data_IF_447495000738
#
_entry.id   IF_447495000738
#
_cell.length_a   1.000
_cell.length_b   1.000
_cell.length_c   1.000
_cell.angle_alpha   90.00
_cell.angle_beta   90.00
_cell.angle_gamma   90.00
#
_symmetry.space_group_name_H-M   'P 1'
#
loop_
_entity.id
_entity.type
_entity.pdbx_description
1 polymer ?
#
# COMPACT_ATOMS: atom_id res chain seq x y z
N UNK A 1 13.28 -12.33 -2.57
CA UNK A 1 12.64 -13.55 -2.13
C UNK A 1 11.37 -14.03 -2.22
N UNK A 2 11.21 -15.52 -2.28
CA UNK A 2 10.31 -16.15 -2.85
C UNK A 2 9.34 -16.06 -1.73
N UNK A 3 7.83 -16.48 -2.19
CA UNK A 3 6.41 -16.98 -1.16
C UNK A 3 6.91 -17.87 0.03
N UNK A 4 7.84 -18.91 -0.98
CA UNK A 4 8.41 -20.14 0.69
C UNK A 4 9.10 -19.49 1.41
N UNK A 5 10.21 -18.46 1.27
CA UNK A 5 11.10 -17.89 2.43
C UNK A 5 10.40 -17.22 2.95
N UNK A 6 9.49 -16.37 2.05
CA UNK A 6 8.94 -15.21 3.20
C UNK A 6 7.75 -15.89 4.31
N UNK A 7 7.59 -17.44 3.56
CA UNK A 7 6.48 -18.47 4.65
C UNK A 7 7.55 -18.50 5.87
N UNK A 8 8.45 -18.89 5.51
CA UNK A 8 9.95 -19.55 6.36
C UNK A 8 9.91 -18.37 7.42
N UNK A 9 10.29 -17.28 6.84
CA UNK A 9 11.14 -16.19 7.42
C UNK A 9 9.39 -15.46 8.60
N UNK A 10 8.72 -15.22 8.38
CA UNK A 10 6.91 -15.65 9.21
C UNK A 10 6.91 -16.71 10.42
N UNK A 11 7.70 -17.86 9.97
CA UNK A 11 7.21 -18.68 11.07
C UNK A 11 8.94 -18.61 12.11
N UNK A 12 9.73 -18.18 11.49
CA UNK A 12 10.98 -18.01 12.19
C UNK A 12 10.75 -16.68 13.16
N UNK A 13 9.70 -16.15 13.08
CA UNK A 13 8.85 -14.74 13.44
C UNK A 13 7.88 -15.28 14.33
N UNK A 14 7.66 -16.00 14.07
CA UNK A 14 6.30 -16.55 14.64
C UNK A 14 7.04 -17.54 16.40
N UNK A 15 8.26 -18.27 16.12
CA UNK A 15 8.56 -19.02 17.12
C UNK A 15 9.79 -18.02 17.69
N UNK A 16 10.24 -17.07 17.09
CA UNK A 16 11.20 -16.29 17.78
C UNK A 16 11.03 -15.46 19.20
N UNK A 17 11.19 -14.91 20.03
CA UNK A 17 11.19 -14.14 20.74
C UNK A 17 9.86 -12.83 20.95
N UNK A 18 9.99 -12.32 19.34
CA UNK A 18 9.17 -11.30 18.93
C UNK A 18 7.65 -11.93 18.66
N UNK A 19 7.73 -13.31 18.04
CA UNK A 19 6.59 -13.91 18.42
C UNK A 19 6.10 -14.00 19.72
N UNK A 20 6.83 -14.95 20.40
CA UNK A 20 5.97 -14.77 21.88
C UNK A 20 6.06 -13.47 22.69
N UNK A 21 6.31 -12.53 22.25
CA UNK A 21 5.76 -11.06 23.11
C UNK A 21 4.95 -10.44 22.28
N UNK A 22 4.31 -10.93 20.66
CA UNK A 22 3.19 -10.36 20.11
C UNK A 22 2.29 -11.30 19.46
N UNK A 23 1.93 -11.96 20.33
CA UNK A 23 1.00 -13.32 19.76
C UNK A 23 -0.36 -13.20 19.01
N UNK A 24 -0.64 -12.22 18.92
CA UNK A 24 -2.06 -11.49 18.43
C UNK A 24 -1.52 -10.77 16.43
N UNK A 25 -0.18 -10.53 16.53
CA UNK A 25 0.74 -10.00 15.53
C UNK A 25 1.02 -11.04 14.32
N UNK A 26 1.52 -12.85 14.98
CA UNK A 26 1.83 -13.57 14.35
C UNK A 26 0.39 -13.68 14.32
N UNK A 27 -0.60 -14.06 14.75
CA UNK A 27 -2.23 -14.67 14.56
C UNK A 27 -2.95 -13.61 13.13
N UNK A 28 -2.29 -12.90 13.52
CA UNK A 28 -2.69 -11.07 12.19
C UNK A 28 -1.96 -12.16 10.86
N UNK A 29 -0.77 -11.93 11.36
CA UNK A 29 -0.28 -12.38 9.81
C UNK A 29 -0.49 -13.65 8.90
N UNK A 30 -0.40 -14.44 10.12
CA UNK A 30 -0.78 -15.87 9.01
C UNK A 30 -2.20 -16.23 8.92
N UNK A 31 -3.45 -15.30 9.59
CA UNK A 31 -5.06 -15.19 8.83
C UNK A 31 -4.90 -14.46 7.39
N UNK A 32 -3.89 -13.75 7.47
CA UNK A 32 -3.98 -12.59 6.28
C UNK A 32 -3.28 -13.30 5.00
N UNK A 33 -2.43 -14.42 5.05
CA UNK A 33 -1.04 -14.48 4.65
C UNK A 33 -1.79 -15.33 3.09
N UNK A 34 -2.95 -15.65 3.03
CA UNK A 34 -3.47 -15.79 1.88
C UNK A 34 -3.62 -14.63 0.97
N UNK A 35 -3.85 -13.37 1.54
CA UNK A 35 -4.19 -12.09 0.66
C UNK A 35 -2.68 -10.94 0.56
N UNK A 36 -1.15 -12.04 1.00
CA UNK A 36 -0.48 -11.33 1.13
C UNK A 36 1.15 -11.97 0.25
N UNK A 37 0.48 -13.50 0.01
CA UNK A 37 0.95 -14.34 -1.12
C UNK A 37 1.14 -13.94 -1.90
N UNK A 38 0.06 -13.65 -2.53
CA UNK A 38 0.27 -12.89 -4.32
C UNK A 38 0.90 -12.25 -4.67
N UNK A 39 1.25 -11.28 -3.76
CA UNK A 39 2.50 -10.34 -3.48
C UNK A 39 3.92 -10.58 -4.23
N UNK A 40 4.01 -11.91 -4.24
CA UNK A 40 5.71 -12.56 -4.08
C UNK A 40 5.70 -12.87 -5.90
N UNK A 41 4.29 -12.48 -6.53
CA UNK A 41 3.96 -13.26 -7.90
C UNK A 41 4.99 -11.97 -8.55
N UNK A 42 5.00 -11.00 -7.89
CA UNK A 42 5.27 -9.57 -8.83
C UNK A 42 7.38 -9.43 -8.69
N UNK A 43 8.05 -9.22 -9.83
CA UNK A 43 9.00 -9.12 -9.59
C UNK A 43 9.40 -7.96 -8.70
N UNK A 44 11.44 -7.90 -7.75
CA UNK A 44 10.96 -6.84 -6.67
C UNK A 44 11.62 -5.65 -6.68
N UNK A 45 11.12 -5.01 -8.50
CA UNK A 45 11.33 -3.73 -8.72
C UNK A 45 9.50 -3.59 -8.44
N UNK A 46 8.73 -4.12 -9.07
CA UNK A 46 7.16 -4.02 -8.78
C UNK A 46 7.23 -3.80 -7.48
N UNK A 47 7.24 -5.06 -6.70
CA UNK A 47 7.16 -4.96 -5.40
C UNK A 47 7.55 -3.66 -4.25
N UNK A 48 8.82 -3.06 -5.07
CA UNK A 48 8.99 -1.90 -4.21
C UNK A 48 8.61 -0.76 -4.43
N UNK A 49 7.98 -0.51 -5.66
CA UNK A 49 6.98 0.19 -5.27
C UNK A 49 5.42 0.20 -4.74
N UNK A 50 5.16 -1.07 -4.62
CA UNK A 50 3.44 -1.33 -4.08
C UNK A 50 4.14 -2.02 -2.30
N UNK A 51 5.37 -1.74 -1.81
CA UNK A 51 5.42 -1.97 -0.25
C UNK A 51 6.09 -0.32 0.23
N UNK A 52 6.11 0.86 -0.88
CA UNK A 52 6.08 1.59 -0.24
C UNK A 52 4.74 2.90 0.22
N UNK A 53 4.72 2.33 1.70
CA UNK A 53 3.34 3.02 1.91
C UNK A 53 3.07 4.68 2.10
N UNK A 54 4.77 5.25 1.80
CA UNK A 54 5.03 6.26 2.15
C UNK A 54 3.68 7.22 1.61
N UNK A 55 2.92 7.06 0.54
CA UNK A 55 1.87 7.58 -0.39
C UNK A 55 0.71 7.73 0.22
N UNK A 56 0.38 6.79 0.80
CA UNK A 56 -0.83 6.66 1.44
C UNK A 56 -0.83 7.08 3.00
N UNK A 57 0.10 6.77 3.67
CA UNK A 57 0.47 7.40 4.48
C UNK A 57 0.64 9.08 4.92
N UNK A 58 1.13 9.42 3.51
CA UNK A 58 1.37 11.00 3.39
C UNK A 58 -0.13 11.69 3.49
N UNK A 59 -1.11 10.49 2.58
CA UNK A 59 -2.66 10.87 2.49
C UNK A 59 -3.15 11.08 3.24
N UNK A 60 -3.19 9.79 4.16
CA UNK A 60 -3.71 9.82 5.23
C UNK A 60 -3.11 10.87 6.64
N UNK A 61 -2.12 11.33 6.40
CA UNK A 61 -1.75 12.43 7.24
C UNK A 61 -2.11 13.86 6.89
N UNK A 62 -2.01 13.80 6.16
CA UNK A 62 -2.93 15.25 5.64
C UNK A 62 -4.49 15.54 5.65
N UNK A 63 -4.93 14.23 5.29
CA UNK A 63 -6.99 13.69 5.71
C UNK A 63 -6.99 13.95 7.10
N UNK A 64 -6.14 13.70 8.07
CA UNK A 64 -6.01 13.56 9.69
C UNK A 64 -5.86 15.29 10.23
N UNK A 65 -4.81 15.46 9.68
CA UNK A 65 -4.19 16.96 9.88
C UNK A 65 -5.75 17.84 9.33
N UNK A 66 -6.32 17.60 8.43
CA UNK A 66 -7.82 18.75 8.30
C UNK A 66 -8.85 18.26 9.01
N UNK A 67 -9.03 16.92 9.37
CA UNK A 67 -10.25 16.57 10.49
C UNK A 67 -9.85 16.70 12.10
N UNK A 68 -9.23 16.70 12.20
CA UNK A 68 -8.43 17.39 13.72
C UNK A 68 -8.46 18.57 14.33
N UNK A 69 -8.69 19.26 13.43
CA UNK A 69 -9.09 21.00 13.79
C UNK A 69 -10.80 20.65 13.76
N UNK A 70 -11.26 19.94 13.35
CA UNK A 70 -13.28 19.89 13.39
C UNK A 70 -13.72 19.17 14.68
N UNK A 71 -14.77 19.73 15.15
CA UNK A 71 -15.68 19.23 16.23
C UNK A 71 -16.51 17.74 15.37
N UNK A 72 -18.01 18.07 15.79
CA UNK A 72 -18.67 16.97 15.38
C UNK A 72 -18.96 17.39 14.07
N UNK A 73 -19.33 16.11 12.74
CA UNK A 73 -19.84 16.63 11.75
C UNK A 73 -21.34 16.84 12.20
N UNK A 74 -21.94 18.05 11.28
CA UNK A 74 -23.08 17.72 11.41
C UNK A 74 -24.05 16.70 10.52
N UNK A 75 -23.64 15.93 9.30
CA UNK A 75 -24.06 14.84 8.50
C UNK A 75 -22.91 14.37 8.01
N UNK A 76 -23.22 13.18 7.32
CA UNK A 76 -22.21 12.56 6.77
C UNK A 76 -21.79 13.44 5.62
N UNK A 77 -22.77 13.78 4.92
CA UNK A 77 -22.09 14.98 3.56
C UNK A 77 -21.75 16.03 3.98
N UNK A 78 -21.38 16.44 4.62
CA UNK A 78 -20.50 17.25 5.20
C UNK A 78 -19.07 16.90 5.24
N UNK A 79 -19.15 15.58 6.03
CA UNK A 79 -17.70 14.49 6.17
C UNK A 79 -17.32 14.85 4.74
N UNK A 80 -17.85 14.19 3.83
CA UNK A 80 -17.57 13.90 2.42
C UNK A 80 -17.28 15.07 1.83
N UNK A 81 -18.08 16.18 1.65
CA UNK A 81 -17.77 17.28 1.15
C UNK A 81 -16.27 17.68 1.55
N UNK A 82 -15.79 18.01 2.94
CA UNK A 82 -14.45 18.20 3.86
C UNK A 82 -13.26 17.28 3.53
N UNK A 83 -13.52 15.76 3.35
CA UNK A 83 -12.73 14.88 2.67
C UNK A 83 -12.59 15.16 1.08
N UNK A 84 -13.65 15.34 0.15
CA UNK A 84 -13.54 15.66 -1.17
C UNK A 84 -12.25 16.52 -1.44
N UNK A 85 -12.88 18.40 -0.45
CA UNK A 85 -11.89 19.21 -0.70
C UNK A 85 -11.01 18.96 0.04
N UNK A 86 -10.61 18.13 0.98
CA UNK A 86 -9.22 17.86 1.15
C UNK A 86 -8.19 17.26 0.10
N UNK A 87 -8.71 16.09 -0.61
CA UNK A 87 -8.33 15.43 -1.51
C UNK A 87 -8.06 16.49 -2.37
N UNK A 88 -8.69 17.42 -3.21
CA UNK A 88 -8.89 17.92 -3.99
C UNK A 88 -7.78 19.10 -4.17
N UNK A 89 -7.30 19.46 -2.98
CA UNK A 89 -6.39 20.42 -2.43
C UNK A 89 -4.98 19.62 -2.49
N UNK A 90 -4.71 18.36 -2.09
CA UNK A 90 -3.89 17.32 -2.29
C UNK A 90 -3.12 17.13 -2.99
N UNK A 91 -4.26 16.77 -4.23
CA UNK A 91 -3.87 16.54 -5.83
C UNK A 91 -3.75 18.03 -6.86
N UNK A 92 -3.83 19.06 -6.34
CA UNK A 92 -3.73 20.11 -6.96
C UNK A 92 -1.92 20.57 -6.68
N UNK A 93 -1.34 19.92 -5.89
CA UNK A 93 0.22 20.24 -5.55
C UNK A 93 0.94 19.02 -6.47
N UNK A 94 2.29 19.65 -7.09
CA UNK A 94 2.69 18.53 -7.69
C UNK A 94 3.38 17.48 -6.71
N UNK A 95 3.22 16.17 -7.27
CA UNK A 95 3.75 15.04 -6.72
C UNK A 95 5.32 14.98 -7.43
N UNK A 96 5.79 14.57 -6.91
CA UNK A 96 6.76 13.51 -7.19
C UNK A 96 6.82 12.15 -7.81
N UNK A 97 7.41 11.71 -8.99
CA UNK A 97 7.09 10.60 -9.30
C UNK A 97 7.91 9.25 -8.57
N UNK A 98 7.18 7.92 -7.99
CA UNK A 98 8.11 7.27 -7.30
C UNK A 98 9.21 6.96 -7.69
N UNK A 99 10.31 6.47 -6.79
CA UNK A 99 11.69 7.01 -7.18
C UNK A 99 11.76 5.48 -8.09
N UNK A 100 11.70 4.44 -8.14
CA UNK A 100 11.86 3.29 -8.90
C UNK A 100 10.68 3.00 -9.83
N UNK A 101 9.87 4.20 -10.31
CA UNK A 101 8.44 3.75 -11.20
C UNK A 101 8.85 3.37 -12.49
N UNK A 102 10.05 3.82 -12.94
CA UNK A 102 10.67 3.64 -14.03
C UNK A 102 11.11 1.55 -14.56
N UNK A 103 11.79 1.45 -13.53
CA UNK A 103 11.62 0.15 -13.25
C UNK A 103 10.87 -0.71 -12.94
N UNK A 104 10.04 -0.43 -12.18
CA UNK A 104 8.96 -1.19 -11.89
C UNK A 104 7.82 -1.07 -13.68
N UNK A 105 8.21 -0.32 -14.31
CA UNK A 105 7.43 0.05 -15.27
C UNK A 105 7.87 -1.10 -16.37
N UNK A 106 8.69 -0.79 -16.99
CA UNK A 106 9.45 -2.08 -17.60
C UNK A 106 9.43 -3.38 -16.95
N UNK A 107 9.16 -4.17 -15.69
CA UNK A 107 9.05 -5.39 -15.26
C UNK A 107 7.31 -5.26 -15.59
N UNK A 108 6.49 -4.32 -15.63
CA UNK A 108 5.02 -4.23 -15.72
C UNK A 108 4.49 -4.71 -17.36
N UNK A 109 5.35 -4.23 -18.37
CA UNK A 109 5.48 -4.11 -19.51
C UNK A 109 5.90 -5.62 -20.18
N UNK A 110 7.15 -6.82 -19.23
CA UNK A 110 7.43 -7.91 -19.46
C UNK A 110 6.04 -8.66 -18.72
N UNK A 111 5.55 -7.93 -17.91
CA UNK A 111 4.53 -9.31 -17.12
C UNK A 111 3.12 -9.20 -18.11
N UNK A 112 2.83 -8.27 -18.30
CA UNK A 112 1.51 -7.66 -19.08
C UNK A 112 1.18 -7.03 -20.53
N UNK A 113 2.25 -6.95 -21.21
CA UNK A 113 2.72 -6.23 -22.13
C UNK A 113 1.68 -6.37 -23.01
N UNK A 114 1.06 -7.39 -23.96
CA UNK A 114 -0.73 -7.44 -23.75
C UNK A 114 -1.53 -6.03 -23.79
N UNK A 115 -1.66 -6.08 -22.26
CA UNK A 115 -2.57 -4.80 -21.69
C UNK A 115 -1.59 -3.43 -21.70
N UNK A 116 -0.41 -3.22 -22.30
CA UNK A 116 -0.01 -2.05 -23.06
C UNK A 116 -0.16 -1.82 -24.53
N UNK A 117 -0.32 -2.73 -24.68
CA UNK A 117 -0.48 -2.45 -26.61
C UNK A 117 -2.25 -2.05 -26.83
N UNK A 118 -3.10 -2.74 -25.98
CA UNK A 118 -4.24 -2.41 -26.01
C UNK A 118 -4.58 -0.84 -26.01
N UNK A 119 -4.23 -0.25 -26.18
CA UNK A 119 -4.44 1.68 -26.04
C UNK A 119 -4.22 1.99 -27.31
N UNK A 120 -4.35 1.36 -28.25
CA UNK A 120 -5.03 2.04 -29.43
C UNK A 120 -6.48 0.90 -30.23
N UNK A 121 -7.08 2.16 -30.03
CA UNK A 121 -8.65 1.72 -30.37
C UNK A 121 -9.33 3.29 -30.27
#
# INVERSE_FOLDING_TARGET
ASEEAARQALQDFADGPWGAKYPTIVQSWQRAWEHVAPFYVFPPEIRRVVYTTNAIESLNMQLRKIIKTRGHFPNDEAAIKLLWLALRNVLAKTVRSAFDWKSAMNQFAILFGERFTQARG
#
